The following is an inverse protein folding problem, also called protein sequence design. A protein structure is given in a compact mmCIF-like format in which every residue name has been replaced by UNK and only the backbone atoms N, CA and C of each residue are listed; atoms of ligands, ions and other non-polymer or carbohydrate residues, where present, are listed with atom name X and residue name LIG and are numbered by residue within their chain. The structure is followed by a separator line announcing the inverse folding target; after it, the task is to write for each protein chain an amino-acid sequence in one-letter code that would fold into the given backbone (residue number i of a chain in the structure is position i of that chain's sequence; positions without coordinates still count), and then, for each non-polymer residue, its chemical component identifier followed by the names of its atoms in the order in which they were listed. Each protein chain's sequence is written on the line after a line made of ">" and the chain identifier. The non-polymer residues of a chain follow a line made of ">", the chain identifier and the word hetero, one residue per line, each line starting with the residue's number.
data_IF_131532494635
#
_entry.id   IF_131532494635
#
_cell.length_a   1.000
_cell.length_b   1.000
_cell.length_c   1.000
_cell.angle_alpha   90.00
_cell.angle_beta   90.00
_cell.angle_gamma   90.00
#
_symmetry.space_group_name_H-M   'P 1'
#
loop_
_entity.id
_entity.type
_entity.pdbx_description
1 polymer ?
#
# COMPACT_ATOMS: atom_id res chain seq x y z
N UNK A 1 4.98 -12.74 -5.94
CA UNK A 1 4.65 -11.47 -6.67
C UNK A 1 3.76 -11.00 -4.86
N UNK A 2 3.60 -9.44 -5.05
CA UNK A 2 2.50 -9.05 -3.65
C UNK A 2 2.46 -7.78 -4.38
N UNK A 3 1.01 -7.26 -3.58
CA UNK A 3 0.49 -6.04 -3.97
C UNK A 3 0.76 -5.67 -3.21
N UNK A 4 0.46 -4.04 -2.93
CA UNK A 4 0.42 -2.94 -1.90
C UNK A 4 -0.31 -2.26 -2.09
N UNK A 5 -1.29 -1.54 -0.92
CA UNK A 5 -2.47 -0.33 -0.71
C UNK A 5 -2.02 0.08 0.16
N UNK A 6 -1.72 1.53 -0.65
CA UNK A 6 -1.37 2.91 0.46
C UNK A 6 -2.55 3.51 1.15
N UNK A 7 -3.06 3.17 2.25
CA UNK A 7 -4.04 3.73 3.14
C UNK A 7 -3.42 5.62 3.72
N UNK A 8 -4.53 5.94 3.32
CA UNK A 8 -4.14 7.49 4.61
C UNK A 8 -5.38 7.75 4.61
N UNK A 9 -5.88 8.10 6.03
CA UNK A 9 -7.29 8.28 6.22
C UNK A 9 -8.12 6.38 6.26
N UNK A 10 -9.45 6.87 5.98
CA UNK A 10 -10.10 5.97 5.43
C UNK A 10 -10.29 6.01 4.36
N UNK A 11 -9.23 5.82 3.23
CA UNK A 11 -9.10 5.78 1.72
C UNK A 11 -7.59 4.92 1.62
N UNK A 12 -7.78 3.80 -0.17
CA UNK A 12 -6.26 3.90 0.27
C UNK A 12 -6.19 5.04 -1.39
N UNK A 13 -5.39 5.21 -0.69
CA UNK A 13 -4.55 6.63 -1.99
C UNK A 13 -3.78 6.33 -3.31
N UNK A 14 -3.25 5.06 -3.38
CA UNK A 14 -3.51 3.97 -4.98
C UNK A 14 -2.59 2.73 -4.48
N UNK A 15 -2.08 1.93 -5.34
CA UNK A 15 -1.62 0.49 -5.42
C UNK A 15 -0.65 0.40 -6.53
N UNK A 16 0.45 -0.86 -6.03
CA UNK A 16 1.17 -1.72 -7.06
C UNK A 16 1.46 -2.48 -6.88
N UNK A 17 1.69 -3.97 -7.84
CA UNK A 17 2.07 -5.06 -7.65
C UNK A 17 3.88 -4.53 -7.80
N UNK A 18 4.40 -5.82 -7.24
CA UNK A 18 5.57 -5.63 -7.03
C UNK A 18 6.10 -6.71 -7.10
N UNK A 19 6.56 -7.19 -8.51
CA UNK A 19 6.90 -8.35 -8.61
C UNK A 19 8.79 -8.86 -8.72
N UNK A 20 9.10 -9.86 -8.03
CA UNK A 20 10.39 -9.90 -7.83
C UNK A 20 11.11 -9.96 -9.18
N UNK A 21 12.53 -10.06 -8.99
CA UNK A 21 13.18 -10.58 -9.97
C UNK A 21 13.64 -11.64 -10.44
N UNK A 22 14.14 -12.17 -12.15
CA UNK A 22 14.78 -13.94 -11.98
C UNK A 22 15.12 -13.67 -10.72
N UNK A 23 15.59 -15.14 -10.54
CA UNK A 23 16.11 -16.24 -9.62
C UNK A 23 15.92 -14.98 -7.53
N UNK A 24 15.31 -14.26 -7.51
CA UNK A 24 14.15 -13.86 -6.50
C UNK A 24 12.91 -14.12 -5.98
N UNK A 25 13.08 -14.35 -4.55
CA UNK A 25 11.36 -14.47 -4.36
C UNK A 25 10.59 -13.50 -3.32
N UNK A 26 11.45 -12.75 -2.97
CA UNK A 26 11.09 -11.10 -2.64
C UNK A 26 10.89 -10.02 -3.57
N UNK A 27 9.59 -9.63 -3.60
CA UNK A 27 8.87 -8.74 -4.10
C UNK A 27 9.60 -7.02 -3.93
N UNK A 28 10.80 -6.96 -3.06
CA UNK A 28 10.59 -5.64 -2.52
C UNK A 28 11.63 -4.63 -3.77
N UNK A 29 10.90 -3.53 -4.02
CA UNK A 29 11.65 -2.80 -5.39
C UNK A 29 12.89 -2.43 -4.60
N UNK A 30 13.29 -2.54 -3.48
CA UNK A 30 15.19 -1.97 -3.21
C UNK A 30 15.97 -3.30 -3.25
N UNK A 31 14.95 -4.44 -3.83
CA UNK A 31 16.28 -5.39 -4.26
C UNK A 31 15.81 -5.60 -5.96
N UNK A 32 15.61 -4.77 -6.68
CA UNK A 32 15.12 -4.55 -7.72
C UNK A 32 14.30 -5.40 -8.93
N UNK A 33 13.36 -5.77 -7.88
CA UNK A 33 11.69 -5.91 -7.70
C UNK A 33 11.11 -4.84 -9.22
N UNK A 34 10.27 -4.69 -10.09
CA UNK A 34 9.74 -4.45 -10.75
C UNK A 34 8.27 -3.83 -9.89
N UNK A 35 7.82 -2.24 -10.24
CA UNK A 35 6.72 -1.83 -9.44
C UNK A 35 5.85 -1.37 -10.87
N UNK A 36 4.36 -1.73 -11.03
CA UNK A 36 3.75 -1.96 -11.94
C UNK A 36 1.96 -1.05 -11.04
N UNK A 37 1.26 -0.13 -11.73
CA UNK A 37 0.63 0.35 -11.44
C UNK A 37 -0.61 -1.00 -10.84
N UNK A 38 -1.55 -0.91 -9.74
CA UNK A 38 -2.40 -1.90 -9.31
C UNK A 38 -3.61 -1.08 -8.98
N UNK A 39 -5.01 -1.26 -9.55
CA UNK A 39 -5.84 -0.75 -8.38
C UNK A 39 -7.03 -1.40 -7.71
N UNK A 40 -6.81 -1.65 -6.59
CA UNK A 40 -7.82 -2.62 -5.55
C UNK A 40 -9.06 -2.53 -6.05
N UNK A 41 -9.79 -4.03 -6.06
CA UNK A 41 -11.18 -3.92 -5.86
C UNK A 41 -11.53 -3.25 -4.75
N UNK A 42 -12.99 -2.95 -5.04
CA UNK A 42 -13.72 -2.68 -3.06
C UNK A 42 -13.27 -3.17 -2.06
N UNK A 43 -13.18 -4.75 -2.65
CA UNK A 43 -13.41 -5.12 -1.11
C UNK A 43 -11.90 -5.19 -0.18
N UNK A 44 -10.43 -5.51 -1.37
CA UNK A 44 -9.56 -5.06 -0.97
C UNK A 44 -9.16 -3.49 -0.51
N UNK A 45 -9.88 -2.34 -1.19
CA UNK A 45 -9.89 -1.45 -0.46
C UNK A 45 -10.30 -1.56 0.95
N UNK A 46 -11.72 -2.31 1.59
CA UNK A 46 -11.90 -2.27 2.38
C UNK A 46 -11.24 -2.99 3.87
N UNK A 47 -10.85 -4.00 2.86
CA UNK A 47 -9.75 -5.08 3.78
C UNK A 47 -8.49 -3.99 4.37
N UNK A 48 -7.28 -3.25 3.18
CA UNK A 48 -6.23 -2.45 3.91
C UNK A 48 -7.13 -1.46 4.70
N UNK A 49 -7.78 -1.01 4.15
CA UNK A 49 -8.27 0.42 5.23
C UNK A 49 -7.99 -0.07 6.43
N UNK A 50 -9.33 -0.91 6.87
CA UNK A 50 -9.27 -1.92 7.72
C UNK A 50 -8.21 -2.50 8.79
N UNK A 51 -7.17 -3.40 8.04
CA UNK A 51 -5.84 -3.68 8.80
C UNK A 51 -5.18 -2.25 9.08
N UNK A 52 -5.01 -1.16 8.61
CA UNK A 52 -4.54 -0.45 8.54
C UNK A 52 -5.45 0.53 10.48
N UNK A 53 -6.82 0.99 10.38
CA UNK A 53 -7.60 1.11 11.45
C UNK A 53 -7.46 0.03 12.82
N UNK A 54 -7.58 -1.06 12.77
CA UNK A 54 -7.42 -2.25 13.68
C UNK A 54 -5.93 -1.87 14.26
N UNK A 55 -4.99 -1.47 13.78
CA UNK A 55 -3.69 -1.47 14.43
C UNK A 55 -3.65 0.50 14.67
N UNK A 56 -4.76 1.57 15.05
CA UNK A 56 -4.82 2.79 15.36
C UNK A 56 -3.54 3.58 14.30
N UNK A 57 -3.75 3.54 12.92
CA UNK A 57 -2.82 3.57 12.00
C UNK A 57 -3.97 4.44 11.24
N UNK A 58 -3.50 5.91 11.16
CA UNK A 58 -3.92 6.66 10.06
C UNK A 58 -3.00 6.68 8.39
N UNK A 59 -1.35 6.52 8.54
CA UNK A 59 -0.99 6.34 7.41
C UNK A 59 -0.66 5.02 7.38
N UNK A 60 -0.65 4.33 6.33
CA UNK A 60 0.33 2.90 6.54
C UNK A 60 0.42 2.67 5.01
N UNK A 61 1.55 1.39 4.64
CA UNK A 61 1.67 0.54 3.49
C UNK A 61 1.17 -0.43 4.07
N UNK A 62 -0.29 -1.37 3.80
CA UNK A 62 -0.68 -2.91 3.58
C UNK A 62 -0.24 -3.35 2.42
N UNK A 63 0.53 -4.55 2.74
CA UNK A 63 0.93 -5.29 1.84
C UNK A 63 0.30 -6.86 1.78
N UNK A 64 -0.42 -6.78 0.20
CA UNK A 64 -1.10 -8.18 0.41
C UNK A 64 -0.45 -9.01 -0.91
N UNK A 65 -1.11 -10.38 -0.26
CA UNK A 65 -0.35 -11.89 -1.00
C UNK A 65 -1.74 -12.16 -1.78
N UNK A 66 -1.58 -12.94 -2.71
CA UNK A 66 -2.98 -13.57 -3.65
C UNK A 66 -3.09 -14.57 -2.29
N UNK A 67 -4.82 -14.80 -1.93
CA UNK A 67 -5.06 -16.04 -1.37
C UNK A 67 -5.80 -16.91 -2.20
N UNK A 68 -6.28 -18.28 -1.34
CA UNK A 68 -7.14 -18.65 -2.66
C UNK A 68 -8.64 -18.41 -2.52
N UNK A 69 -9.11 -17.57 -1.19
CA UNK A 69 -10.36 -16.96 -1.24
C UNK A 69 -10.89 -15.02 -1.58
N UNK A 70 -9.41 -15.07 -1.80
CA UNK A 70 -9.18 -13.54 -1.95
C UNK A 70 -7.70 -12.77 -1.30
N UNK A 71 -7.80 -11.69 -1.33
CA UNK A 71 -6.37 -11.09 -0.99
C UNK A 71 -5.93 -11.18 0.18
N UNK A 72 -5.03 -11.77 0.68
CA UNK A 72 -4.69 -11.93 2.66
C UNK A 72 -3.56 -10.95 3.22
N UNK A 73 -3.76 -10.08 3.99
CA UNK A 73 -2.89 -9.37 4.69
C UNK A 73 -1.64 -10.29 5.24
N UNK A 74 -0.21 -9.39 4.28
CA UNK A 74 0.94 -9.72 4.88
C UNK A 74 2.12 -9.00 5.85
N UNK A 75 1.72 -7.75 5.60
CA UNK A 75 2.04 -6.94 5.96
C UNK A 75 0.97 -5.47 6.38
N UNK A 76 1.74 -4.85 7.96
CA UNK A 76 1.02 -3.64 7.47
C UNK A 76 2.38 -2.43 7.79
N UNK A 77 2.91 -2.09 7.56
CA UNK A 77 4.06 -1.08 7.44
C UNK A 77 3.53 0.75 7.80
N UNK A 78 3.62 1.11 9.54
CA UNK A 78 3.61 2.45 9.92
C UNK A 78 4.22 3.25 8.97
N UNK A 79 5.50 3.04 8.08
CA UNK A 79 6.68 3.97 7.97
C UNK A 79 6.92 3.71 6.68
N UNK A 80 5.98 3.42 5.56
CA UNK A 80 6.43 2.52 4.36
C UNK A 80 7.04 3.74 3.24
N UNK A 81 7.90 3.07 2.68
CA UNK A 81 9.10 4.15 1.33
C UNK A 81 7.72 4.15 0.54
N UNK A 82 7.42 4.67 -0.46
CA UNK A 82 6.67 5.21 -0.95
C UNK A 82 6.92 5.80 -2.42
N UNK A 83 8.41 6.48 -2.52
CA UNK A 83 9.17 6.40 -3.94
C UNK A 83 8.83 6.12 -5.21
N UNK A 84 8.81 4.20 -4.65
CA UNK A 84 8.40 3.73 -5.55
C UNK A 84 7.39 3.07 -6.70
N UNK A 85 6.36 3.56 -5.64
CA UNK A 85 4.79 3.93 -5.51
C UNK A 85 4.17 4.80 -6.50
N UNK A 86 4.50 6.03 -6.02
CA UNK A 86 4.63 7.20 -6.75
C UNK A 86 5.30 7.41 -7.75
N UNK A 87 6.10 7.18 -8.29
CA UNK A 87 6.93 6.61 -10.12
C UNK A 87 6.12 5.84 -10.29
N UNK A 88 5.63 4.25 -10.21
CA UNK A 88 5.03 3.55 -10.88
C UNK A 88 3.42 4.24 -11.46
N UNK A 89 3.07 4.62 -10.19
CA UNK A 89 1.50 5.38 -10.38
C UNK A 89 1.21 6.24 -10.73
N UNK A 90 1.92 7.48 -10.78
CA UNK A 90 1.43 9.09 -10.91
C UNK A 90 0.82 9.44 -9.47
N UNK A 91 0.53 8.78 -8.78
CA UNK A 91 -0.04 9.37 -7.36
C UNK A 91 0.32 10.29 -6.15
N UNK A 92 0.18 11.18 -5.97
CA UNK A 92 0.82 12.22 -4.97
C UNK A 92 0.54 11.71 -3.65
N UNK A 93 1.53 10.68 -3.87
CA UNK A 93 1.03 9.90 -1.91
C UNK A 93 1.74 11.12 -0.41
N UNK A 94 2.70 11.54 -0.97
CA UNK A 94 2.58 12.81 -0.36
C UNK A 94 2.07 14.13 0.10
N UNK A 95 1.64 14.48 -0.47
CA UNK A 95 0.27 15.41 -0.29
C UNK A 95 -0.63 14.49 0.41
N UNK A 96 -1.18 13.68 -0.20
CA UNK A 96 -2.38 12.40 0.58
C UNK A 96 -1.89 12.52 2.00
N UNK A 97 -0.62 12.20 2.41
CA UNK A 97 -0.06 12.01 3.93
C UNK A 97 -0.22 13.52 4.51
N UNK A 98 0.45 14.63 3.89
CA UNK A 98 -0.04 15.71 4.61
C UNK A 98 -1.20 16.23 4.88
N UNK A 99 -2.29 16.04 3.90
CA UNK A 99 -3.93 16.03 3.63
C UNK A 99 -4.38 15.32 5.08
N UNK A 100 -3.70 13.99 5.66
CA UNK A 100 -4.18 13.10 6.60
C UNK A 100 -3.58 13.63 7.90
N UNK A 101 -2.44 14.03 7.86
CA UNK A 101 -1.72 14.74 9.32
C UNK A 101 -2.94 16.39 9.68
N UNK A 102 -2.87 16.90 8.53
CA UNK A 102 -3.62 17.95 8.91
C UNK A 102 -5.03 17.88 9.34
N UNK A 103 -5.66 17.27 9.10
CA UNK A 103 -6.98 16.30 9.17
C UNK A 103 -6.57 15.80 10.47
N UNK A 104 -6.13 14.82 11.23
CA UNK A 104 -5.96 14.37 12.17
C UNK A 104 -5.74 15.22 13.27
N UNK A 105 -4.60 16.23 13.07
CA UNK A 105 -4.35 17.24 14.17
C UNK A 105 -5.46 18.01 14.36
N UNK A 106 -6.58 18.12 13.45
CA UNK A 106 -7.86 19.13 13.75
C UNK A 106 -8.95 18.35 14.45
N UNK A 107 -9.34 17.18 14.48
CA UNK A 107 -10.08 15.75 15.04
C UNK A 107 -9.62 16.06 16.83
#
# INVERSE_FOLDING_TARGET
>A
MSHRAFVAGERVVTGATFHARPGEWRSNAARGGRVVPWRPDPATERLAVRAASVLGLGIAAVDLLPGAEGPVVGEVNPSPGFRALERATGADVAGSMVEEMVRAAKA
#
